data_IF_158248338167
#
_entry.id   IF_158248338167
#
_cell.length_a   1.000
_cell.length_b   1.000
_cell.length_c   1.000
_cell.angle_alpha   90.00
_cell.angle_beta   90.00
_cell.angle_gamma   90.00
#
_symmetry.space_group_name_H-M   'P 1'
#
loop_
_entity.id
_entity.type
_entity.pdbx_description
1 polymer ?
#
# COMPACT_ATOMS: atom_id res chain seq x y z
N UNK A 1 -19.64 -1.21 5.55
CA UNK A 1 -19.44 -3.27 6.04
C UNK A 1 -17.92 -2.82 5.80
N UNK A 2 -17.37 -3.90 6.76
CA UNK A 2 -16.42 -4.02 6.41
C UNK A 2 -15.92 -5.15 5.56
N UNK A 3 -16.77 -6.29 4.94
CA UNK A 3 -17.28 -7.25 4.47
C UNK A 3 -16.64 -6.63 2.74
N UNK A 4 -17.10 -4.97 2.72
CA UNK A 4 -16.95 -4.59 1.72
C UNK A 4 -15.39 -4.38 1.17
N UNK A 5 -14.76 -3.62 2.27
CA UNK A 5 -13.33 -3.84 1.58
C UNK A 5 -12.49 -5.14 1.06
N UNK A 6 -12.86 -6.14 1.96
CA UNK A 6 -12.27 -7.50 1.52
C UNK A 6 -12.96 -7.66 -0.06
N UNK A 7 -14.36 -7.13 0.05
CA UNK A 7 -14.74 -7.66 -1.34
C UNK A 7 -14.01 -6.81 -2.45
N UNK A 8 -13.85 -5.76 -2.34
CA UNK A 8 -13.01 -4.92 -3.11
C UNK A 8 -11.69 -5.20 -3.71
N UNK A 9 -11.23 -5.71 -2.41
CA UNK A 9 -9.87 -6.15 -2.78
C UNK A 9 -9.72 -7.61 -3.51
N UNK A 10 -10.28 -8.21 -3.50
CA UNK A 10 -10.74 -9.69 -4.00
C UNK A 10 -10.72 -9.19 -5.65
N UNK A 11 -11.92 -8.27 -5.88
CA UNK A 11 -12.13 -7.72 -7.23
C UNK A 11 -10.46 -6.93 -8.10
N UNK A 12 -10.01 -6.18 -6.72
CA UNK A 12 -8.63 -5.51 -7.63
C UNK A 12 -7.63 -6.51 -7.44
N UNK A 13 -7.18 -7.68 -6.97
CA UNK A 13 -6.15 -8.81 -7.02
C UNK A 13 -6.56 -9.81 -8.11
N UNK A 14 -8.02 -9.58 -8.77
CA UNK A 14 -8.44 -10.72 -10.14
C UNK A 14 -7.98 -9.35 -10.83
N UNK A 15 -8.06 -8.12 -10.95
CA UNK A 15 -7.83 -6.96 -11.96
C UNK A 15 -6.43 -6.73 -12.25
N UNK A 16 -5.56 -7.10 -10.71
CA UNK A 16 -4.06 -7.09 -11.45
C UNK A 16 -3.58 -8.61 -11.63
N UNK A 17 -4.12 -9.41 -11.43
CA UNK A 17 -3.69 -10.71 -12.08
C UNK A 17 -3.63 -10.65 -13.48
N UNK A 18 -5.11 -9.95 -14.20
CA UNK A 18 -5.04 -10.05 -15.41
C UNK A 18 -4.41 -9.03 -16.43
N UNK A 19 -3.98 -7.48 -15.11
CA UNK A 19 -3.31 -6.39 -16.10
C UNK A 19 -2.54 -5.55 -14.91
N UNK A 20 -1.51 -5.92 -14.59
CA UNK A 20 -1.09 -5.51 -13.39
C UNK A 20 -0.93 -3.47 -14.15
N UNK A 21 -1.05 -3.09 -13.10
CA UNK A 21 -0.88 -1.65 -13.21
C UNK A 21 -0.76 -0.78 -11.65
N UNK A 22 0.12 0.39 -11.81
CA UNK A 22 0.10 1.39 -10.91
C UNK A 22 -0.65 1.70 -10.24
N UNK A 23 -1.87 1.77 -11.13
CA UNK A 23 -3.19 2.26 -10.32
C UNK A 23 -4.13 0.91 -9.44
N UNK A 24 -4.15 0.09 -10.50
CA UNK A 24 -5.09 -0.70 -9.54
C UNK A 24 -3.96 -1.23 -8.23
N UNK A 25 -2.51 -1.47 -7.98
CA UNK A 25 -1.73 -1.81 -6.97
C UNK A 25 -2.33 -0.75 -5.71
N UNK A 26 -1.72 1.01 -6.07
CA UNK A 26 -2.47 1.53 -5.77
C UNK A 26 -3.85 2.03 -5.18
N UNK A 27 -5.20 1.33 -5.18
CA UNK A 27 -5.82 1.09 -4.82
C UNK A 27 -5.84 0.33 -3.92
N UNK A 28 -5.68 -0.97 -4.55
CA UNK A 28 -6.02 -2.12 -3.33
C UNK A 28 -4.74 -1.56 -2.43
N UNK A 29 -3.69 -1.12 -2.39
CA UNK A 29 -2.66 -0.55 -0.95
C UNK A 29 -3.66 0.25 -0.44
N UNK A 30 -4.30 1.12 -0.95
CA UNK A 30 -5.40 1.96 0.17
C UNK A 30 -6.19 0.72 0.69
N UNK A 31 -7.09 0.41 0.10
CA UNK A 31 -7.61 -0.94 0.79
C UNK A 31 -7.31 -1.39 1.99
N UNK A 32 -6.08 -2.17 1.82
CA UNK A 32 -5.52 -2.50 2.56
C UNK A 32 -4.82 -1.93 3.84
N UNK A 33 -4.33 -0.32 3.59
CA UNK A 33 -4.35 0.25 4.60
C UNK A 33 -5.70 0.80 6.01
N UNK A 34 -7.15 0.99 4.86
CA UNK A 34 -7.97 1.28 5.51
C UNK A 34 -8.10 0.00 6.34
N UNK A 35 -7.72 -1.11 6.11
CA UNK A 35 -8.62 -2.22 7.01
C UNK A 35 -6.86 -2.42 7.93
N UNK A 36 -6.40 -2.05 8.25
CA UNK A 36 -5.18 -2.11 9.04
C UNK A 36 -3.69 -3.00 8.55
N UNK A 37 -3.75 -3.46 7.30
CA UNK A 37 -3.25 -4.33 7.04
C UNK A 37 -1.80 -3.40 6.37
N UNK A 38 -1.10 -2.81 7.45
CA UNK A 38 0.35 -2.02 6.89
C UNK A 38 1.26 -2.93 5.91
N UNK A 39 1.25 -3.59 5.90
CA UNK A 39 2.40 -4.83 5.33
C UNK A 39 1.96 -4.98 4.01
N UNK A 40 0.91 -5.40 4.16
CA UNK A 40 0.36 -5.63 2.37
C UNK A 40 0.47 -4.34 1.67
N UNK A 41 -0.14 -3.40 2.39
CA UNK A 41 -0.31 -1.68 1.87
C UNK A 41 0.69 -1.73 1.39
N UNK A 42 2.19 -1.78 2.37
CA UNK A 42 3.09 -0.99 1.61
C UNK A 42 3.82 -2.22 0.45
N UNK A 43 3.76 -3.12 0.20
CA UNK A 43 4.13 -4.32 -0.31
C UNK A 43 3.11 -4.11 -1.87
N UNK A 44 2.12 -3.20 -1.42
CA UNK A 44 1.54 -2.50 -3.22
C UNK A 44 1.89 -1.53 -3.30
N UNK A 45 1.95 -0.45 -2.63
CA UNK A 45 2.15 0.51 -3.03
C UNK A 45 3.69 0.56 -3.77
N UNK A 46 4.69 -0.30 -3.18
CA UNK A 46 5.79 -0.46 -3.52
C UNK A 46 5.67 -1.19 -5.29
N UNK A 47 5.28 -2.31 -5.33
CA UNK A 47 4.30 -2.25 -6.58
C UNK A 47 4.55 -1.02 -7.22
N UNK A 48 3.41 -0.06 -6.85
CA UNK A 48 2.86 0.90 -8.03
C UNK A 48 3.92 1.60 -8.32
N UNK A 49 4.68 2.09 -7.44
CA UNK A 49 5.66 3.16 -7.42
C UNK A 49 7.11 2.61 -8.62
N UNK A 50 7.27 1.14 -8.48
CA UNK A 50 8.21 0.15 -9.56
C UNK A 50 7.41 0.26 -10.57
N UNK A 51 6.11 0.22 -11.00
CA UNK A 51 5.44 0.03 -12.07
C UNK A 51 5.09 1.87 -13.00
N UNK A 52 5.25 2.63 -12.24
CA UNK A 52 5.13 4.16 -12.31
C UNK A 52 5.92 5.33 -11.40
N UNK A 53 6.85 5.59 -11.05
CA UNK A 53 7.32 6.19 -10.05
C UNK A 53 6.71 7.89 -9.63
N UNK A 54 5.98 8.11 -10.89
CA UNK A 54 4.89 9.41 -10.11
C UNK A 54 4.06 8.47 -9.67
N UNK A 55 3.46 7.37 -9.20
CA UNK A 55 2.38 7.22 -8.66
C UNK A 55 2.56 7.97 -7.04
N UNK A 56 0.72 8.03 -6.77
CA UNK A 56 1.04 8.82 -5.96
C UNK A 56 1.22 8.47 -4.33
N UNK A 57 1.21 6.39 -5.22
CA UNK A 57 1.94 5.82 -3.56
C UNK A 57 2.98 6.15 -3.12
N UNK A 58 3.60 6.82 -4.02
CA UNK A 58 5.23 7.54 -3.04
C UNK A 58 4.69 7.86 -2.11
N UNK A 59 4.28 8.91 -2.01
CA UNK A 59 3.25 9.75 -1.02
C UNK A 59 3.18 8.94 0.30
N UNK A 60 2.35 7.98 0.04
CA UNK A 60 2.40 7.00 1.22
C UNK A 60 3.08 6.56 1.66
N UNK A 61 4.38 5.77 1.11
CA UNK A 61 5.10 5.08 1.15
C UNK A 61 6.55 6.07 2.16
N UNK A 62 6.36 7.41 1.64
CA UNK A 62 6.96 8.36 2.35
C UNK A 62 6.38 8.41 3.58
N UNK A 63 5.05 8.46 4.24
CA UNK A 63 4.14 8.67 5.45
C UNK A 63 4.90 7.51 6.20
N UNK A 64 4.41 6.22 5.28
CA UNK A 64 4.88 5.17 6.08
C UNK A 64 6.39 4.77 6.58
N UNK A 65 7.09 5.48 5.95
CA UNK A 65 8.56 5.49 5.78
C UNK A 65 8.58 6.30 7.42
N UNK A 66 8.04 7.59 7.43
CA UNK A 66 8.41 8.41 8.43
C UNK A 66 8.06 7.93 9.18
N UNK A 67 6.66 7.58 9.42
CA UNK A 67 6.16 6.59 11.18
C UNK A 67 7.17 5.45 11.26
N UNK A 68 7.38 4.94 10.33
CA UNK A 68 8.87 3.62 10.57
C UNK A 68 10.02 3.70 11.31
N UNK A 69 10.17 5.23 10.70
CA UNK A 69 11.87 5.92 11.14
C UNK A 69 11.76 6.23 12.68
N UNK A 70 10.15 6.96 12.99
CA UNK A 70 9.87 7.31 14.33
C UNK A 70 10.20 6.46 15.51
N UNK A 71 9.70 5.36 14.73
CA UNK A 71 9.85 4.04 16.16
C UNK A 71 10.94 3.73 16.18
N UNK A 72 11.35 3.56 15.05
CA UNK A 72 13.02 2.95 14.54
C UNK A 72 14.05 3.62 15.53
N UNK A 73 12.98 5.13 15.49
CA UNK A 73 14.77 6.10 16.56
C UNK A 73 14.77 5.64 17.76
N UNK A 74 13.86 4.81 18.17
CA UNK A 74 13.46 4.55 19.69
C UNK A 74 14.84 3.91 19.76
N UNK A 75 14.91 2.54 19.23
CA UNK A 75 15.63 1.88 19.06
C UNK A 75 16.93 1.99 18.41
N UNK A 76 17.58 3.08 17.70
CA UNK A 76 18.53 3.47 17.03
C UNK A 76 19.33 4.33 18.42
N UNK A 77 18.33 4.99 18.67
CA UNK A 77 19.05 6.36 19.30
C UNK A 77 18.23 6.30 20.83
N UNK A 78 18.66 5.27 21.83
CA UNK A 78 18.52 4.73 23.23
C UNK A 78 19.33 5.53 24.31
#
# INVERSE_FOLDING_TARGET
MTHDIAQQIDKLTLDIEATPTADLYFRRGKLYWKSGDKPQAITDFNHAVQLDSESPAAVYLAMSTDIMDFYNTDLYNP
#
